data_IF_478119051816
#
_entry.id   IF_478119051816
#
_cell.length_a   1.000
_cell.length_b   1.000
_cell.length_c   1.000
_cell.angle_alpha   90.00
_cell.angle_beta   90.00
_cell.angle_gamma   90.00
#
_symmetry.space_group_name_H-M   'P 1'
#
loop_
_entity.id
_entity.type
_entity.pdbx_description
1 polymer ?
#
# COMPACT_ATOMS: atom_id res chain seq x y z
N UNK A 1 6.84 -8.60 -13.01
CA UNK A 1 7.95 -9.09 -11.72
C UNK A 1 9.33 -9.04 -13.06
N UNK A 2 10.37 -8.12 -12.32
CA UNK A 2 11.28 -7.95 -12.85
C UNK A 2 12.21 -8.89 -12.41
N UNK A 3 12.16 -9.46 -11.11
CA UNK A 3 13.14 -10.48 -11.07
C UNK A 3 12.64 -11.06 -9.57
N UNK A 4 13.27 -12.19 -9.05
CA UNK A 4 12.77 -13.14 -7.91
C UNK A 4 13.77 -13.99 -7.71
N UNK A 5 14.78 -13.77 -6.42
CA UNK A 5 15.48 -15.03 -5.62
C UNK A 5 14.86 -15.52 -4.33
N UNK A 6 15.32 -16.55 -4.45
CA UNK A 6 14.81 -17.63 -3.45
C UNK A 6 16.23 -18.00 -2.60
N UNK A 7 15.78 -17.94 -1.23
CA UNK A 7 16.80 -18.01 -0.40
C UNK A 7 16.26 -19.61 0.37
N UNK A 8 17.10 -20.40 0.61
CA UNK A 8 16.94 -21.70 1.54
C UNK A 8 17.95 -21.49 2.84
N UNK A 9 17.25 -21.84 4.47
CA UNK A 9 17.88 -21.94 5.44
C UNK A 9 17.28 -23.44 5.56
N UNK A 10 18.27 -24.14 6.19
CA UNK A 10 18.40 -25.29 7.06
C UNK A 10 17.47 -24.89 8.49
N UNK A 11 17.08 -26.00 9.36
CA UNK A 11 16.58 -26.02 10.31
C UNK A 11 16.91 -25.65 11.72
N UNK A 12 18.09 -25.35 11.22
CA UNK A 12 19.43 -24.24 12.33
C UNK A 12 19.73 -23.09 11.73
N UNK A 13 18.69 -22.23 10.87
CA UNK A 13 18.77 -21.13 10.38
C UNK A 13 20.27 -21.16 9.52
N UNK A 14 20.84 -22.34 9.21
CA UNK A 14 22.45 -21.98 8.21
C UNK A 14 21.56 -21.54 6.85
N UNK A 15 22.45 -20.70 6.13
CA UNK A 15 22.19 -20.45 5.04
C UNK A 15 22.50 -21.47 4.15
N UNK A 16 21.78 -22.32 3.21
CA UNK A 16 21.89 -23.13 2.10
C UNK A 16 21.96 -22.72 0.83
N UNK A 17 21.31 -22.09 0.21
CA UNK A 17 21.84 -21.29 -1.44
C UNK A 17 20.60 -20.58 -1.31
N UNK A 18 21.22 -19.09 -2.11
CA UNK A 18 20.46 -18.47 -3.35
C UNK A 18 20.12 -18.79 -4.48
N UNK A 19 19.03 -18.79 -4.79
CA UNK A 19 18.83 -18.86 -6.54
C UNK A 19 17.59 -18.00 -7.35
N UNK A 20 18.75 -16.90 -7.94
CA UNK A 20 17.80 -16.11 -8.93
C UNK A 20 17.03 -16.59 -10.06
N UNK A 21 16.18 -16.07 -10.27
CA UNK A 21 15.64 -17.36 -11.62
C UNK A 21 16.34 -16.31 -13.03
N UNK A 22 15.67 -17.09 -13.98
CA UNK A 22 16.16 -17.10 -15.21
C UNK A 22 14.86 -16.37 -15.63
N UNK A 23 14.95 -15.32 -17.02
CA UNK A 23 13.58 -14.66 -17.60
C UNK A 23 12.88 -15.89 -17.54
N UNK A 24 12.84 -16.91 -18.22
CA UNK A 24 12.20 -17.85 -18.77
C UNK A 24 11.47 -18.41 -17.31
N UNK A 25 12.41 -18.75 -16.02
CA UNK A 25 11.75 -19.71 -14.84
C UNK A 25 10.82 -18.34 -14.51
N UNK A 26 10.62 -17.03 -14.86
CA UNK A 26 10.45 -15.83 -14.46
C UNK A 26 8.91 -15.76 -14.66
N UNK A 27 8.86 -16.23 -16.13
CA UNK A 27 7.44 -16.06 -17.02
C UNK A 27 6.71 -17.02 -16.92
N UNK A 28 7.43 -18.99 -16.32
CA UNK A 28 6.96 -19.92 -15.75
C UNK A 28 6.43 -20.02 -14.55
N UNK A 29 6.87 -18.82 -14.04
CA UNK A 29 6.38 -18.70 -12.38
C UNK A 29 7.07 -19.66 -11.71
N UNK A 30 8.05 -20.54 -11.69
CA UNK A 30 8.86 -21.33 -11.28
C UNK A 30 10.08 -21.81 -11.86
N UNK A 31 10.65 -22.73 -10.58
CA UNK A 31 11.96 -22.83 -10.93
C UNK A 31 12.56 -23.95 -10.22
N UNK A 32 13.03 -24.80 -10.75
CA UNK A 32 13.59 -26.61 -10.32
C UNK A 32 15.32 -26.57 -9.94
N UNK A 33 15.47 -26.74 -8.65
CA UNK A 33 16.88 -26.59 -8.51
C UNK A 33 17.26 -27.68 -7.31
N UNK A 34 18.77 -28.06 -7.40
CA UNK A 34 19.13 -29.09 -6.34
C UNK A 34 19.11 -28.90 -5.58
N UNK A 35 18.80 -28.95 -3.87
CA UNK A 35 19.24 -28.73 -2.25
C UNK A 35 21.02 -30.22 -2.34
N UNK A 36 20.83 -29.89 -0.94
CA UNK A 36 22.42 -31.23 -0.92
C UNK A 36 21.73 -32.55 0.47
N UNK A 37 22.04 -33.18 -0.21
CA UNK A 37 21.52 -34.39 0.38
C UNK A 37 21.47 -34.60 1.65
N UNK A 38 22.13 -33.64 2.43
CA UNK A 38 21.87 -33.75 3.65
C UNK A 38 20.76 -33.11 4.49
N UNK A 39 20.26 -32.32 3.22
CA UNK A 39 18.69 -32.10 3.97
C UNK A 39 17.32 -32.83 3.46
N UNK A 40 17.86 -34.32 3.30
CA UNK A 40 16.60 -35.05 2.79
C UNK A 40 16.25 -35.60 4.48
N UNK A 41 14.22 -35.24 4.15
CA UNK A 41 13.52 -35.81 4.87
C UNK A 41 13.29 -34.51 6.03
N UNK A 42 14.43 -33.11 5.86
CA UNK A 42 14.29 -31.74 7.02
C UNK A 42 13.74 -30.71 6.69
N UNK A 43 13.22 -30.11 7.78
CA UNK A 43 12.77 -28.84 7.87
C UNK A 43 13.35 -28.08 6.75
N UNK A 44 13.17 -27.00 6.12
CA UNK A 44 13.64 -26.01 5.30
C UNK A 44 12.74 -25.18 5.32
N UNK A 45 12.98 -23.52 5.34
CA UNK A 45 13.01 -22.03 5.37
C UNK A 45 12.91 -21.75 4.55
N UNK A 46 12.14 -21.41 3.11
CA UNK A 46 12.02 -20.71 1.54
C UNK A 46 11.98 -19.48 1.35
N UNK A 47 12.32 -18.80 1.51
CA UNK A 47 12.00 -17.01 1.07
C UNK A 47 11.76 -17.26 -0.33
N UNK A 48 11.16 -16.18 -0.39
CA UNK A 48 10.97 -15.26 -1.73
C UNK A 48 11.34 -14.27 -1.78
N UNK A 49 11.69 -13.59 -2.67
CA UNK A 49 11.78 -11.97 -2.76
C UNK A 49 12.19 -11.36 -4.19
N UNK A 50 10.68 -11.22 -4.80
CA UNK A 50 10.94 -10.26 -5.92
C UNK A 50 10.59 -8.36 -5.85
N UNK A 51 12.04 -7.98 -7.18
CA UNK A 51 12.01 -6.71 -7.93
C UNK A 51 13.05 -6.05 -6.88
N UNK A 52 13.32 -6.90 -5.51
CA UNK A 52 14.51 -5.89 -4.18
C UNK A 52 16.07 -7.10 -4.77
N UNK A 53 16.86 -6.25 -4.49
CA UNK A 53 18.25 -6.97 -4.32
C UNK A 53 18.42 -6.98 -3.12
N UNK A 54 18.51 -8.32 -2.74
CA UNK A 54 18.81 -8.85 -1.39
C UNK A 54 20.22 -9.57 -1.17
N UNK A 55 20.63 -9.93 -2.15
CA UNK A 55 22.37 -10.39 -2.56
C UNK A 55 23.73 -10.30 -1.60
N UNK A 56 23.30 -9.14 -0.92
CA UNK A 56 23.79 -9.06 0.41
C UNK A 56 23.84 -9.81 1.69
N UNK A 57 22.30 -10.22 1.63
CA UNK A 57 22.25 -10.91 2.16
C UNK A 57 22.51 -12.57 2.62
N UNK A 58 22.83 -12.69 3.72
CA UNK A 58 24.11 -14.37 3.82
C UNK A 58 23.39 -15.15 5.01
N UNK A 59 22.68 -14.37 5.90
CA UNK A 59 22.04 -15.17 7.02
C UNK A 59 20.73 -15.00 6.94
N UNK A 60 19.90 -15.92 7.81
CA UNK A 60 18.38 -15.62 7.70
C UNK A 60 18.13 -14.06 8.65
N UNK A 61 18.60 -13.90 9.64
CA UNK A 61 18.64 -13.04 10.63
C UNK A 61 19.15 -11.45 9.18
N UNK A 62 19.95 -11.27 8.51
CA UNK A 62 20.38 -10.22 7.60
C UNK A 62 19.13 -10.47 6.34
N UNK A 63 18.67 -11.69 6.39
CA UNK A 63 17.44 -11.27 4.76
C UNK A 63 16.08 -10.83 5.62
N UNK A 64 16.16 -11.57 7.12
CA UNK A 64 14.32 -10.84 7.59
C UNK A 64 14.87 -9.05 8.28
N UNK A 65 15.64 -8.37 8.11
CA UNK A 65 16.43 -7.41 8.72
C UNK A 65 16.36 -6.25 7.59
N UNK A 66 16.18 -6.62 6.12
CA UNK A 66 15.73 -6.24 4.43
C UNK A 66 14.76 -4.90 5.12
N UNK A 67 15.33 -3.73 4.60
CA UNK A 67 14.11 -2.70 4.78
C UNK A 67 14.04 -2.10 3.61
N UNK A 68 12.55 -1.93 3.10
CA UNK A 68 11.94 -1.41 2.15
C UNK A 68 12.01 0.02 2.26
N UNK A 69 12.66 1.24 1.84
CA UNK A 69 12.45 2.57 2.22
C UNK A 69 11.84 3.78 1.04
N UNK A 70 11.34 2.73 -0.08
CA UNK A 70 10.99 3.55 -1.34
C UNK A 70 9.60 4.00 -1.56
N UNK A 71 8.91 4.40 -0.74
CA UNK A 71 7.26 4.51 -0.78
C UNK A 71 7.01 5.36 -1.71
N UNK A 72 7.73 6.73 -1.72
CA UNK A 72 7.52 7.67 -2.73
C UNK A 72 7.90 7.21 -4.16
N UNK A 73 8.68 6.52 -4.52
CA UNK A 73 8.66 5.02 -5.72
C UNK A 73 7.80 5.24 -6.55
N UNK A 74 6.79 4.62 -5.90
CA UNK A 74 5.15 3.95 -5.61
C UNK A 74 4.32 5.42 -6.44
N UNK A 75 4.65 6.33 -6.06
CA UNK A 75 3.74 7.26 -6.04
C UNK A 75 3.84 8.13 -7.01
N UNK A 76 2.76 8.77 -7.56
CA UNK A 76 2.58 9.98 -8.71
C UNK A 76 1.22 10.57 -8.69
N UNK A 77 1.42 10.73 -10.05
CA UNK A 77 -0.07 11.20 -10.24
C UNK A 77 -1.16 10.53 -10.63
N UNK A 78 -2.51 10.54 -10.08
CA UNK A 78 -3.26 9.25 -10.56
C UNK A 78 -3.17 8.61 -11.70
N UNK A 79 -3.19 9.18 -12.87
CA UNK A 79 -2.88 8.15 -14.40
C UNK A 79 -1.57 7.64 -14.00
N UNK A 80 -1.10 7.97 -13.39
CA UNK A 80 0.60 7.12 -13.77
C UNK A 80 0.80 5.96 -13.15
N UNK A 81 -0.39 6.10 -11.51
CA UNK A 81 -0.18 4.95 -10.86
C UNK A 81 -1.55 4.18 -11.09
N UNK A 82 -2.39 4.63 -11.57
CA UNK A 82 -3.94 3.90 -11.73
C UNK A 82 -3.58 2.50 -12.47
N UNK A 83 -2.46 2.46 -13.27
CA UNK A 83 -2.21 1.08 -14.13
C UNK A 83 -1.30 0.21 -13.71
N UNK A 84 -0.44 1.05 -12.98
CA UNK A 84 0.75 0.64 -12.54
C UNK A 84 1.75 1.10 -12.02
N UNK A 85 2.75 0.41 -10.85
CA UNK A 85 3.27 1.59 -9.73
C UNK A 85 4.42 2.03 -10.81
N UNK A 86 4.84 3.25 -10.19
CA UNK A 86 5.56 4.22 -10.78
C UNK A 86 6.74 3.44 -10.71
N UNK A 87 7.27 2.71 -9.56
CA UNK A 87 8.96 2.51 -9.33
C UNK A 87 9.24 1.66 -9.84
N UNK A 88 10.63 2.07 -10.67
CA UNK A 88 10.90 0.66 -11.63
C UNK A 88 11.40 -0.15 -10.77
N UNK A 89 11.20 -2.01 -12.33
CA UNK A 89 11.23 -2.75 -11.57
C UNK A 89 9.48 -3.45 -11.07
N UNK A 90 8.63 -2.41 -10.49
CA UNK A 90 7.85 -2.98 -10.27
C UNK A 90 7.43 -3.22 -8.80
N UNK A 91 6.56 -3.96 -7.85
CA UNK A 91 6.39 -3.81 -6.88
C UNK A 91 7.27 -4.72 -5.86
N UNK A 92 8.03 -4.41 -4.81
CA UNK A 92 8.77 -4.99 -3.90
C UNK A 92 7.79 -6.26 -3.42
N UNK A 93 8.13 -7.51 -3.49
CA UNK A 93 7.41 -8.42 -3.04
C UNK A 93 8.43 -9.49 -2.18
N UNK A 94 7.32 -10.23 -0.88
CA UNK A 94 7.79 -11.46 -0.62
C UNK A 94 7.07 -12.50 -0.01
N UNK A 95 7.65 -13.37 0.10
CA UNK A 95 7.01 -14.42 0.95
C UNK A 95 7.60 -15.70 1.72
N UNK A 96 7.06 -16.34 2.62
CA UNK A 96 8.10 -17.64 2.95
C UNK A 96 7.06 -19.10 2.91
N UNK A 97 7.52 -20.14 3.04
CA UNK A 97 7.36 -21.46 3.16
C UNK A 97 8.24 -22.29 3.94
N UNK A 98 7.74 -22.56 5.23
CA UNK A 98 8.38 -23.87 5.58
C UNK A 98 7.83 -25.51 4.80
N UNK A 99 8.74 -25.96 4.71
CA UNK A 99 8.52 -27.26 3.79
C UNK A 99 9.58 -28.12 4.03
N UNK A 100 9.24 -29.19 4.41
CA UNK A 100 10.13 -30.28 4.49
C UNK A 100 10.75 -30.57 3.62
N UNK A 101 11.75 -30.90 3.49
CA UNK A 101 12.85 -31.40 2.42
C UNK A 101 12.66 -32.97 1.74
N UNK A 102 12.42 -33.67 0.54
CA UNK A 102 11.36 -35.19 0.64
C UNK A 102 12.86 -35.67 0.71
N UNK A 103 12.50 -37.23 0.29
CA UNK A 103 13.81 -38.04 -0.05
C UNK A 103 14.61 -37.71 -0.53
N UNK A 104 15.78 -38.56 -0.50
CA UNK A 104 17.08 -38.67 -1.82
C UNK A 104 16.46 -38.82 -3.05
N UNK A 105 16.27 -38.23 -3.89
CA UNK A 105 16.35 -38.17 -5.31
C UNK A 105 14.45 -38.05 -5.62
N UNK A 106 13.96 -37.25 -4.85
CA UNK A 106 12.78 -37.18 -4.84
C UNK A 106 12.16 -35.56 -5.46
N UNK A 107 11.20 -34.94 -5.73
CA UNK A 107 11.39 -33.59 -5.91
C UNK A 107 10.28 -33.11 -4.87
N UNK A 108 10.24 -31.88 -4.35
CA UNK A 108 9.49 -31.66 -3.11
C UNK A 108 8.80 -30.16 -4.26
N UNK A 109 7.76 -30.09 -4.16
CA UNK A 109 7.22 -28.69 -4.16
C UNK A 109 6.83 -28.04 -3.65
N UNK A 110 7.14 -26.55 -3.79
CA UNK A 110 7.10 -25.47 -2.52
C UNK A 110 6.21 -24.55 -2.66
N UNK A 111 5.03 -24.46 -2.87
CA UNK A 111 4.29 -22.91 -3.29
C UNK A 111 4.52 -21.87 -2.08
N UNK A 112 4.85 -20.77 -2.81
CA UNK A 112 4.95 -19.49 -2.30
C UNK A 112 4.46 -18.55 -2.29
N UNK A 113 3.26 -17.98 -1.55
CA UNK A 113 2.25 -16.80 -2.26
C UNK A 113 3.85 -15.50 -1.97
N UNK A 114 3.57 -14.55 -2.99
CA UNK A 114 4.09 -13.27 -2.50
C UNK A 114 3.07 -12.21 -2.39
N UNK A 115 3.05 -11.49 -1.36
CA UNK A 115 2.61 -10.33 -1.17
C UNK A 115 3.31 -8.95 -1.25
N UNK A 116 3.10 -7.73 -1.23
CA UNK A 116 3.37 -6.55 -2.20
C UNK A 116 4.02 -5.75 -0.67
N UNK A 117 5.49 -5.30 -0.49
CA UNK A 117 5.18 -4.79 0.72
C UNK A 117 4.30 -3.06 0.98
N UNK A 118 3.79 -2.41 -0.10
CA UNK A 118 2.62 -2.03 0.26
C UNK A 118 1.31 -2.18 -0.33
N UNK A 119 0.79 -0.87 0.75
CA UNK A 119 -0.80 -1.67 0.30
C UNK A 119 -0.68 -0.32 -0.41
N UNK A 120 -2.50 -0.54 -1.08
CA UNK A 120 -3.15 0.31 -2.13
C UNK A 120 -4.30 1.32 -1.20
N UNK A 121 -4.01 2.72 -1.66
CA UNK A 121 -5.16 3.52 -0.86
C UNK A 121 -5.82 4.53 -2.13
N UNK A 122 -7.02 4.01 -2.53
CA UNK A 122 -7.85 4.63 -3.37
C UNK A 122 -8.74 5.46 -2.91
N UNK A 123 -8.61 6.34 -2.75
CA UNK A 123 -9.96 7.89 -2.11
C UNK A 123 -10.45 8.00 -3.86
N UNK A 124 -12.18 8.37 -3.56
CA UNK A 124 -12.96 8.61 -4.57
C UNK A 124 -14.14 9.75 -3.42
N UNK A 125 -13.92 11.06 -4.08
CA UNK A 125 -14.75 12.18 -3.48
C UNK A 125 -15.71 12.62 -4.39
N UNK A 126 -17.09 13.04 -3.96
CA UNK A 126 -17.97 13.35 -4.73
C UNK A 126 -18.49 14.60 -3.32
N UNK A 127 -18.40 16.03 -4.26
CA UNK A 127 -19.43 16.79 -3.79
C UNK A 127 -20.80 16.47 -3.58
N UNK A 128 -21.58 16.26 -2.95
CA UNK A 128 -22.95 16.18 -2.61
C UNK A 128 -23.70 17.02 -3.31
N UNK A 129 -25.00 16.77 -4.31
CA UNK A 129 -25.74 17.65 -4.90
C UNK A 129 -26.99 18.42 -3.66
N UNK A 130 -26.85 17.86 -2.63
CA UNK A 130 -27.78 18.95 -1.51
C UNK A 130 -26.31 20.22 -1.09
N UNK A 131 -25.30 19.83 -1.13
CA UNK A 131 -24.65 21.27 -0.86
C UNK A 131 -24.40 22.33 -1.12
N UNK A 132 -24.96 22.25 -2.46
CA UNK A 132 -25.97 23.72 -3.03
C UNK A 132 -26.64 23.81 -2.48
N UNK A 133 -27.75 23.63 -2.10
CA UNK A 133 -29.26 23.26 -1.46
C UNK A 133 -28.34 24.41 0.10
N UNK A 134 -27.27 24.04 0.39
CA UNK A 134 -26.97 24.73 1.66
C UNK A 134 -26.14 26.12 1.87
N UNK A 135 -25.19 25.85 0.78
CA UNK A 135 -24.48 26.79 0.23
C UNK A 135 -24.42 28.02 -1.10
N UNK A 136 -24.69 28.96 -1.03
CA UNK A 136 -24.25 29.53 -2.55
C UNK A 136 -22.77 29.46 -3.21
N UNK A 137 -22.55 29.33 -4.55
CA UNK A 137 -21.46 29.40 -4.76
C UNK A 137 -21.07 28.01 -5.17
N UNK A 138 -19.27 27.99 -5.01
CA UNK A 138 -19.02 26.99 -5.68
C UNK A 138 -17.59 26.12 -4.96
N UNK A 139 -17.40 24.76 -5.15
CA UNK A 139 -16.29 23.78 -4.36
C UNK A 139 -15.91 23.17 -5.25
N UNK A 140 -14.26 23.61 -5.06
CA UNK A 140 -13.16 22.95 -6.12
C UNK A 140 -11.85 22.33 -5.28
N UNK A 141 -12.07 21.34 -5.54
CA UNK A 141 -10.91 20.04 -4.78
C UNK A 141 -9.72 20.19 -5.78
N UNK A 142 -8.52 21.10 -5.18
CA UNK A 142 -7.52 21.30 -5.13
C UNK A 142 -6.35 19.68 -5.38
N UNK A 143 -6.23 19.59 -4.49
CA UNK A 143 -5.77 18.52 -4.13
C UNK A 143 -5.65 17.34 -3.10
N UNK A 144 -5.34 16.33 -2.86
CA UNK A 144 -5.57 15.48 -2.02
C UNK A 144 -3.50 14.95 -1.68
N UNK A 145 -3.65 14.94 -0.13
CA UNK A 145 -2.56 14.52 0.50
C UNK A 145 -2.48 13.31 1.34
N UNK A 146 -1.94 11.93 1.44
CA UNK A 146 -1.59 11.31 1.67
C UNK A 146 -0.48 11.61 3.06
N UNK A 147 -0.85 11.22 4.20
CA UNK A 147 -0.03 11.66 5.09
C UNK A 147 0.54 11.11 6.66
N UNK A 148 0.93 11.06 7.71
CA UNK A 148 1.66 9.84 8.34
C UNK A 148 1.52 8.61 8.10
N UNK A 149 1.75 8.06 7.29
CA UNK A 149 2.30 6.92 6.83
C UNK A 149 3.52 6.34 6.96
N UNK A 150 3.70 5.00 7.29
CA UNK A 150 4.85 4.79 7.40
C UNK A 150 5.77 5.36 6.43
N UNK A 151 7.10 5.61 6.59
CA UNK A 151 8.23 5.74 5.71
C UNK A 151 9.20 4.16 5.44
N UNK A 152 9.13 3.65 5.87
CA UNK A 152 9.77 2.37 5.37
C UNK A 152 9.25 1.00 6.00
N UNK A 153 9.11 -0.04 5.16
CA UNK A 153 9.06 -1.74 6.14
C UNK A 153 9.69 -2.65 5.93
N UNK A 154 9.62 -3.74 6.48
CA UNK A 154 10.29 -4.93 6.01
C UNK A 154 9.77 -5.22 5.26
N UNK A 155 11.24 -6.27 4.22
CA UNK A 155 11.11 -6.24 2.87
C UNK A 155 10.34 -7.62 2.97
N UNK A 156 10.78 -9.06 4.00
CA UNK A 156 10.29 -9.80 4.42
C UNK A 156 9.14 -9.69 5.13
N UNK A 157 8.09 -10.57 5.05
CA UNK A 157 6.98 -10.55 5.92
C UNK A 157 7.64 -10.88 7.55
N UNK A 158 7.11 -10.07 8.30
CA UNK A 158 7.49 -10.14 9.82
C UNK A 158 5.99 -9.23 10.62
N UNK A 159 6.35 -9.32 12.16
CA UNK A 159 5.71 -8.28 12.40
C UNK A 159 5.54 -7.41 12.35
N UNK A 160 4.66 -6.50 11.81
CA UNK A 160 4.97 -4.87 11.41
C UNK A 160 5.23 -4.02 12.67
N UNK A 161 6.74 -3.79 12.60
CA UNK A 161 7.04 -2.66 13.64
C UNK A 161 6.73 -1.58 12.76
N UNK A 162 5.58 -0.49 13.35
CA UNK A 162 5.61 0.91 12.71
C UNK A 162 6.88 1.33 12.65
N UNK A 163 7.46 1.79 11.72
CA UNK A 163 8.44 2.88 11.08
C UNK A 163 7.88 4.10 11.28
N UNK A 164 8.94 4.84 10.88
CA UNK A 164 8.70 6.67 11.46
C UNK A 164 7.35 6.69 10.34
N UNK A 165 6.55 7.31 10.98
CA UNK A 165 4.85 7.84 10.47
C UNK A 165 4.99 9.48 9.77
N UNK A 166 6.34 8.94 8.74
CA UNK A 166 6.93 10.32 8.08
C UNK A 166 6.70 10.79 6.54
N UNK A 167 6.01 9.26 5.93
CA UNK A 167 5.67 9.83 4.55
C UNK A 167 4.39 10.38 3.93
N UNK A 168 4.54 11.28 3.27
CA UNK A 168 3.50 11.74 3.19
C UNK A 168 3.36 11.90 1.15
N UNK A 169 2.10 11.92 0.67
CA UNK A 169 2.49 12.60 -0.83
C UNK A 169 1.20 12.69 -1.13
N UNK A 170 1.35 14.10 -2.09
CA UNK A 170 0.40 14.48 -2.48
C UNK A 170 -0.15 14.76 -4.07
N UNK A 171 -1.27 14.59 -4.52
CA UNK A 171 -1.44 14.70 -5.92
C UNK A 171 -2.90 15.64 -6.25
N UNK A 172 -3.14 15.77 -7.32
CA UNK A 172 -4.56 16.51 -7.98
C UNK A 172 -5.29 15.05 -8.28
N UNK A 173 -6.60 15.22 -7.98
CA UNK A 173 -6.67 14.20 -7.87
C UNK A 173 -7.93 14.54 -9.37
N UNK A 174 -8.21 13.07 -10.33
CA UNK A 174 -8.14 13.06 -11.85
C UNK A 174 -10.03 13.11 -11.45
N UNK A 175 -10.88 14.17 -12.30
CA UNK A 175 -12.17 14.22 -12.21
C UNK A 175 -12.73 13.06 -13.68
N UNK A 176 -13.51 11.81 -12.69
CA UNK A 176 -14.29 11.03 -13.75
C UNK A 176 -15.44 10.77 -13.10
N UNK A 177 -16.50 11.08 -14.41
CA UNK A 177 -17.91 11.10 -14.19
C UNK A 177 -18.08 11.60 -12.59
N UNK A 178 -17.89 12.39 -12.73
CA UNK A 178 -18.35 13.61 -11.59
C UNK A 178 -18.11 13.61 -9.89
N UNK A 179 -16.56 12.44 -10.37
CA UNK A 179 -15.85 12.52 -8.81
C UNK A 179 -14.48 12.71 -9.25
N UNK A 180 -13.99 13.21 -7.79
CA UNK A 180 -12.55 13.45 -7.97
C UNK A 180 -11.85 12.02 -7.52
N UNK A 181 -10.90 11.12 -7.81
CA UNK A 181 -10.23 10.22 -7.87
C UNK A 181 -8.42 10.45 -7.44
N UNK A 182 -8.28 9.97 -6.34
CA UNK A 182 -6.83 9.88 -5.78
C UNK A 182 -6.17 8.19 -5.57
N UNK A 183 -4.57 8.01 -5.94
CA UNK A 183 -4.67 6.88 -5.89
C UNK A 183 -3.29 7.06 -4.98
N UNK A 184 -2.99 6.21 -3.86
CA UNK A 184 -1.89 6.56 -3.68
C UNK A 184 -0.83 4.85 -2.94
N UNK A 185 0.21 4.73 -2.46
CA UNK A 185 0.60 3.41 -2.06
C UNK A 185 1.39 3.81 -0.51
N UNK A 186 1.22 3.08 0.31
CA UNK A 186 1.97 3.47 1.42
C UNK A 186 2.63 1.99 2.23
N UNK A 187 3.57 2.21 2.91
CA UNK A 187 3.64 0.66 3.79
C UNK A 187 2.86 0.02 4.79
N UNK A 188 2.88 -0.87 4.99
CA UNK A 188 2.66 -1.11 6.30
C UNK A 188 2.62 -0.48 7.92
N UNK A 189 1.76 -0.45 8.68
CA UNK A 189 1.90 -0.51 10.17
C UNK A 189 1.19 -1.06 11.09
N UNK A 190 1.66 -1.22 12.13
CA UNK A 190 1.28 -1.87 13.24
C UNK A 190 -0.23 -0.91 13.43
N UNK A 191 -1.11 -1.39 14.71
CA UNK A 191 -2.11 -1.04 14.93
C UNK A 191 -1.93 0.41 15.74
N UNK A 192 -2.60 1.46 15.46
CA UNK A 192 -2.65 3.18 15.78
C UNK A 192 -3.71 3.26 16.57
N UNK A 193 -3.52 4.76 17.30
CA UNK A 193 -4.25 5.14 18.22
C UNK A 193 -4.84 6.17 17.42
N UNK A 194 -6.38 6.97 17.25
CA UNK A 194 -6.57 7.65 16.74
C UNK A 194 -5.67 8.79 16.89
N UNK A 195 -5.66 9.74 16.13
CA UNK A 195 -4.91 10.58 15.58
C UNK A 195 -3.39 10.52 15.44
N UNK A 196 -3.27 9.36 15.26
CA UNK A 196 -1.60 8.86 15.34
C UNK A 196 -1.70 8.35 13.85
N UNK A 197 -2.95 8.35 12.83
CA UNK A 197 -3.02 6.83 11.93
C UNK A 197 -3.07 7.68 10.81
N UNK A 198 -2.99 6.64 9.38
CA UNK A 198 -2.51 7.37 8.35
C UNK A 198 -3.73 8.63 7.71
N UNK A 199 -3.56 9.38 7.69
CA UNK A 199 -4.38 10.73 7.31
C UNK A 199 -4.50 11.23 5.92
N UNK A 200 -6.04 11.12 5.28
CA UNK A 200 -6.17 11.90 3.97
C UNK A 200 -6.91 13.49 4.31
N UNK A 201 -6.60 13.66 3.39
CA UNK A 201 -6.30 15.59 3.92
C UNK A 201 -6.61 15.76 2.09
N UNK A 202 -8.37 16.22 1.82
CA UNK A 202 -9.03 16.53 0.55
C UNK A 202 -9.16 18.83 1.31
N UNK A 203 -8.03 19.25 0.01
CA UNK A 203 -8.04 20.80 -0.43
C UNK A 203 -8.88 21.01 -0.89
N UNK A 204 -9.08 21.70 -1.06
CA UNK A 204 -10.49 22.37 -1.41
C UNK A 204 -10.28 23.90 -1.24
N UNK A 205 -11.20 25.02 -2.48
CA UNK A 205 -11.26 26.35 -2.13
C UNK A 205 -12.62 25.98 -2.94
N UNK A 206 -13.40 26.88 -1.33
CA UNK A 206 -14.58 27.50 -1.95
C UNK A 206 -15.07 29.13 -2.20
N UNK A 207 -15.43 29.00 -3.32
CA UNK A 207 -15.77 30.49 -3.91
C UNK A 207 -17.77 30.35 -3.86
N UNK A 208 -17.33 31.67 -2.71
CA UNK A 208 -19.24 32.25 -2.30
C UNK A 208 -19.91 32.46 -3.32
N UNK A 209 -19.45 33.29 -3.93
CA UNK A 209 -20.15 33.52 -5.35
C UNK A 209 -20.34 33.49 -6.74
N UNK A 210 -19.20 32.11 -6.68
CA UNK A 210 -19.37 31.34 -8.02
C UNK A 210 -18.46 31.93 -9.08
N UNK A 211 -18.16 33.00 -9.02
CA UNK A 211 -17.37 33.85 -9.45
C UNK A 211 -15.99 33.27 -10.01
N UNK A 212 -15.00 32.87 -10.77
CA UNK A 212 -13.92 32.78 -10.93
C UNK A 212 -13.04 34.06 -11.07
N UNK A 213 -13.43 34.98 -11.59
CA UNK A 213 -13.01 36.29 -11.65
C UNK A 213 -12.44 36.90 -10.41
N UNK A 214 -13.56 36.79 -9.48
CA UNK A 214 -12.70 37.54 -8.32
C UNK A 214 -12.17 36.47 -7.15
N UNK A 215 -11.47 36.48 -6.45
CA UNK A 215 -10.94 36.32 -5.25
C UNK A 215 -10.86 36.58 -3.77
N UNK A 216 -11.27 37.39 -3.28
CA UNK A 216 -11.62 38.25 -2.24
C UNK A 216 -13.00 37.54 -1.52
N UNK A 217 -13.92 36.87 -1.94
CA UNK A 217 -14.59 35.44 -0.78
C UNK A 217 -14.34 34.42 -1.40
N UNK A 218 -13.31 34.18 -1.22
CA UNK A 218 -12.71 32.72 -1.38
C UNK A 218 -12.09 32.00 -0.28
N UNK A 219 -12.11 30.70 -0.02
CA UNK A 219 -11.99 30.38 1.52
C UNK A 219 -11.43 28.95 0.95
N UNK A 220 -9.87 28.75 1.77
CA UNK A 220 -9.39 27.27 1.78
C UNK A 220 -9.91 26.44 2.70
N UNK A 221 -10.67 25.32 2.39
CA UNK A 221 -10.96 24.27 3.47
C UNK A 221 -10.30 22.92 2.76
N UNK A 222 -10.31 22.50 4.38
CA UNK A 222 -9.65 21.22 4.63
C UNK A 222 -10.23 19.54 5.06
N UNK A 223 -10.83 19.01 4.11
CA UNK A 223 -11.70 17.89 4.94
C UNK A 223 -10.45 16.50 5.40
N UNK A 224 -10.31 15.89 6.46
CA UNK A 224 -9.40 15.30 7.10
C UNK A 224 -9.74 13.96 7.27
N UNK A 225 -9.31 12.87 6.96
CA UNK A 225 -9.97 11.40 6.89
C UNK A 225 -8.76 10.11 7.62
N UNK A 226 -8.97 10.15 8.87
CA UNK A 226 -8.18 8.65 8.93
C UNK A 226 -8.43 7.26 8.84
N UNK A 227 -7.72 6.87 8.46
CA UNK A 227 -7.57 5.41 7.72
C UNK A 227 -7.63 4.32 9.07
N UNK A 228 -9.16 3.70 9.14
CA UNK A 228 -9.55 3.01 10.48
C UNK A 228 -8.64 1.60 10.11
N UNK A 229 -8.48 1.35 8.95
CA UNK A 229 -7.26 0.60 8.28
C UNK A 229 -8.73 -0.99 8.38
N UNK A 230 -7.63 -2.47 8.81
CA UNK A 230 -8.21 -3.48 9.00
C UNK A 230 -9.21 -3.35 10.25
N UNK A 231 -8.59 -2.94 11.32
CA UNK A 231 -8.75 -2.39 13.09
C UNK A 231 -7.65 -1.60 13.68
N UNK A 232 -8.34 -0.52 14.22
CA UNK A 232 -7.12 0.25 14.58
C UNK A 232 -6.15 1.27 14.57
N UNK A 233 -6.43 1.03 13.31
CA UNK A 233 -5.43 2.08 12.18
C UNK A 233 -4.80 1.35 11.27
N UNK A 234 -4.88 -0.06 11.39
CA UNK A 234 -3.60 -1.32 10.97
C UNK A 234 -3.51 -1.24 9.60
N UNK A 235 -2.62 -0.51 8.67
CA UNK A 235 -2.49 -0.69 7.22
C UNK A 235 -1.95 -2.52 7.17
N UNK A 236 -1.96 -3.41 6.24
CA UNK A 236 -1.74 -4.39 6.06
C UNK A 236 -1.07 -4.40 4.86
N UNK A 237 0.51 -4.76 4.42
CA UNK A 237 0.95 -5.14 3.30
C UNK A 237 0.01 -5.78 2.53
N UNK A 238 -0.10 -5.26 0.95
CA UNK A 238 -0.87 -6.02 -0.24
C UNK A 238 -2.66 -5.62 0.25
N UNK A 239 -2.63 -4.98 1.22
CA UNK A 239 -4.01 -4.30 1.36
C UNK A 239 -4.36 -3.41 0.28
N UNK A 240 -5.97 -3.42 -0.34
CA UNK A 240 -6.45 -2.60 -0.76
C UNK A 240 -7.61 -1.67 0.08
N UNK A 241 -7.65 -0.31 0.22
CA UNK A 241 -8.67 0.33 1.17
C UNK A 241 -8.94 1.29 0.16
N UNK A 242 -10.23 1.38 0.05
CA UNK A 242 -11.23 2.13 -0.74
C UNK A 242 -11.75 3.10 -0.19
N UNK A 243 -11.55 3.96 0.09
CA UNK A 243 -12.33 5.29 0.96
C UNK A 243 -13.49 5.78 -0.22
N UNK A 244 -14.75 6.02 0.44
CA UNK A 244 -15.57 7.10 -0.47
C UNK A 244 -16.02 8.33 0.48
N UNK A 245 -15.45 9.30 -0.02
CA UNK A 245 -15.76 11.05 0.93
C UNK A 245 -16.99 11.27 -0.02
N UNK A 246 -18.00 11.81 0.53
CA UNK A 246 -19.26 12.45 0.65
C UNK A 246 -19.13 13.92 0.68
N UNK A 247 -19.12 14.96 0.37
CA UNK A 247 -18.69 16.00 1.12
C UNK A 247 -20.28 16.54 0.81
N UNK A 248 -20.86 17.07 1.78
CA UNK A 248 -22.38 17.61 2.04
C UNK A 248 -21.91 18.87 2.63
N UNK A 249 -21.62 19.25 3.03
CA UNK A 249 -21.00 21.31 3.71
C UNK A 249 -19.53 21.43 3.66
N UNK A 250 -19.28 22.45 4.51
CA UNK A 250 -18.32 23.09 4.82
C UNK A 250 -17.45 22.48 6.04
N UNK A 251 -16.08 22.69 6.63
CA UNK A 251 -15.81 22.33 7.43
C UNK A 251 -16.23 23.04 8.86
N UNK A 252 -16.34 22.63 9.38
CA UNK A 252 -16.93 23.47 10.79
C UNK A 252 -18.26 24.03 11.02
N UNK A 253 -19.16 23.30 10.16
CA UNK A 253 -20.64 23.47 10.26
C UNK A 253 -21.27 22.17 10.68
N UNK A 254 -20.54 21.13 10.53
CA UNK A 254 -21.00 19.52 11.12
C UNK A 254 -20.21 18.76 10.22
N UNK A 255 -19.48 17.56 10.49
CA UNK A 255 -18.88 16.57 9.60
C UNK A 255 -18.50 15.43 9.98
N UNK A 256 -19.46 14.21 9.87
CA UNK A 256 -19.46 12.89 10.10
C UNK A 256 -18.58 12.14 8.73
N UNK A 257 -17.55 11.15 9.08
CA UNK A 257 -17.07 10.47 8.31
C UNK A 257 -16.70 8.90 8.64
N UNK A 258 -17.59 8.00 8.09
CA UNK A 258 -17.12 6.72 8.05
C UNK A 258 -15.85 5.49 7.16
N UNK A 259 -15.08 4.52 7.46
CA UNK A 259 -14.01 3.96 6.64
C UNK A 259 -14.43 2.36 6.43
N UNK A 260 -14.52 2.07 5.60
CA UNK A 260 -14.71 0.50 5.29
C UNK A 260 -13.32 0.27 4.33
N UNK A 261 -12.63 -1.21 5.19
CA UNK A 261 -11.21 -1.63 4.79
C UNK A 261 -11.66 -3.02 3.60
N UNK A 262 -10.77 -3.42 2.59
CA UNK A 262 -10.95 -4.58 1.71
C UNK A 262 -9.56 -5.01 1.01
N UNK A 263 -9.16 -6.16 1.12
CA UNK A 263 -8.24 -6.85 0.87
C UNK A 263 -8.13 -7.18 -0.71
N UNK A 264 -6.80 -6.87 -1.49
CA UNK A 264 -6.61 -6.63 -2.33
C UNK A 264 -7.39 -7.51 -3.69
N UNK A 265 -7.46 -8.68 -3.08
CA UNK A 265 -8.44 -10.00 -4.10
C UNK A 265 -9.93 -9.53 -4.00
N UNK A 266 -10.04 -8.81 -2.96
CA UNK A 266 -11.73 -8.85 -2.63
C UNK A 266 -11.92 -7.07 -2.16
N UNK A 267 -12.45 -6.20 -3.16
CA UNK A 267 -12.08 -4.91 -2.39
C UNK A 267 -13.99 -4.32 -1.80
N UNK A 268 -13.23 -3.90 -0.42
CA UNK A 268 -14.87 -3.91 0.45
C UNK A 268 -14.66 -2.27 0.26
N UNK A 269 -16.10 -1.77 0.35
CA UNK A 269 -16.18 0.08 -0.28
C UNK A 269 -16.43 1.14 1.05
N UNK A 270 -16.00 1.53 1.57
CA UNK A 270 -16.31 2.62 2.22
C UNK A 270 -17.17 4.03 1.83
N UNK A 271 -18.58 4.32 2.42
CA UNK A 271 -19.06 5.39 2.14
C UNK A 271 -18.34 6.40 3.28
N UNK A 272 -17.68 7.30 3.26
CA UNK A 272 -17.96 8.83 4.26
C UNK A 272 -18.75 9.70 3.56
N UNK A 273 -19.52 10.53 4.43
CA UNK A 273 -19.98 11.73 4.13
C UNK A 273 -19.80 12.86 5.65
N UNK A 274 -18.96 14.21 4.47
CA UNK A 274 -18.32 15.04 4.84
C UNK A 274 -19.27 16.30 5.48
N UNK A 275 -19.68 17.09 6.41
CA UNK A 275 -20.19 17.78 6.33
C UNK A 275 -21.93 18.03 6.51
N UNK A 276 -22.66 17.88 7.45
CA UNK A 276 -23.79 17.85 8.00
C UNK A 276 -24.81 18.91 8.26
#
# INVERSE_FOLDING_TARGET
>A
MSSLSIFVFDNADNFVIRRDLTSSELAAKSATFSLPKSLASTPCSFYAIANYDASSAKTRAALTALVEKSAADYNGTFVEVSTAAKRSGGFVMSGMKSQTVGAVNSTTNVGITLKRTVAKVALQTTIDPSFADKYAGTLTINSVKLSKAASQSLVVVGTPTPGPMTFSHTQTPAMASGKYNALFYCFENGALPAGSRVLLEINATYDSDGNTLTTDDRSEVTYSVELTGKAAGEILRNGYYRVAANITGLVGQDCAVSVTVADWETPVTQNVELGA
#
